data_IF_203737118904
#
_entry.id   IF_203737118904
#
_cell.length_a   1.000
_cell.length_b   1.000
_cell.length_c   1.000
_cell.angle_alpha   90.00
_cell.angle_beta   90.00
_cell.angle_gamma   90.00
#
_symmetry.space_group_name_H-M   'P 1'
#
loop_
_entity.id
_entity.type
_entity.pdbx_description
1 polymer ?
#
# COMPACT_ATOMS: atom_id res chain seq x y z
N UNK A 1 -34.46 5.98 11.69
CA UNK A 1 -33.19 5.27 11.25
C UNK A 1 -31.74 5.32 11.76
N UNK A 2 -32.01 3.99 12.75
CA UNK A 2 -30.74 4.19 14.13
C UNK A 2 -29.41 3.76 13.53
N UNK A 3 -28.77 5.06 13.46
CA UNK A 3 -27.44 5.01 12.79
C UNK A 3 -26.34 4.05 13.80
N UNK A 4 -26.07 2.87 13.51
CA UNK A 4 -25.09 2.06 13.94
C UNK A 4 -23.65 3.13 14.07
N UNK A 5 -23.19 2.83 15.51
CA UNK A 5 -22.21 3.59 15.82
C UNK A 5 -20.64 3.19 14.74
N UNK A 6 -20.21 3.70 14.32
CA UNK A 6 -18.62 3.87 13.27
C UNK A 6 -17.42 3.53 14.23
N UNK A 7 -17.45 3.56 16.00
CA UNK A 7 -16.59 3.54 16.44
C UNK A 7 -17.17 3.54 18.01
N UNK A 8 -16.26 2.13 18.82
CA UNK A 8 -16.34 2.36 20.10
C UNK A 8 -15.50 2.41 20.87
N UNK A 9 -15.46 3.83 21.48
CA UNK A 9 -14.07 4.42 22.54
C UNK A 9 -14.19 3.49 23.67
N UNK A 10 -15.31 3.76 24.77
CA UNK A 10 -15.51 2.93 25.19
C UNK A 10 -14.94 1.51 26.06
N UNK A 11 -14.59 0.63 25.03
CA UNK A 11 -14.20 -0.45 25.25
C UNK A 11 -12.75 -0.32 24.99
N UNK A 12 -12.09 0.37 25.11
CA UNK A 12 -10.42 0.55 25.33
C UNK A 12 -10.13 -0.05 26.34
N UNK A 13 -8.96 -1.28 26.39
CA UNK A 13 -8.90 -1.67 28.16
C UNK A 13 -9.72 -2.74 28.56
N UNK A 14 -10.59 -3.27 27.98
CA UNK A 14 -11.85 -4.28 28.69
C UNK A 14 -11.13 -5.16 27.76
N UNK A 15 -11.71 -6.95 28.76
CA UNK A 15 -11.27 -8.14 27.92
C UNK A 15 -11.76 -7.86 26.24
N UNK A 16 -10.42 -8.50 25.33
CA UNK A 16 -10.95 -8.78 24.25
C UNK A 16 -12.27 -9.60 23.60
N UNK A 17 -12.92 -10.65 24.55
CA UNK A 17 -13.76 -11.62 24.61
C UNK A 17 -14.99 -11.02 24.57
N UNK A 18 -14.99 -10.39 25.87
CA UNK A 18 -16.28 -9.67 26.74
C UNK A 18 -16.54 -8.17 25.30
N UNK A 19 -15.64 -7.73 25.02
CA UNK A 19 -15.82 -6.36 24.11
C UNK A 19 -16.53 -7.17 22.18
N UNK A 20 -15.90 -8.69 22.08
CA UNK A 20 -16.67 -9.16 21.15
C UNK A 20 -17.60 -9.57 21.31
N UNK A 21 -18.08 -9.81 22.02
CA UNK A 21 -19.77 -10.36 22.64
C UNK A 21 -20.51 -9.12 22.98
N UNK A 22 -20.10 -8.35 23.19
CA UNK A 22 -20.89 -6.92 23.65
C UNK A 22 -21.02 -6.11 21.72
N UNK A 23 -20.33 -6.01 21.08
CA UNK A 23 -20.42 -5.90 19.89
C UNK A 23 -21.34 -6.63 19.07
N UNK A 24 -21.17 -8.07 19.08
CA UNK A 24 -22.50 -8.75 18.09
C UNK A 24 -23.74 -8.73 18.76
N UNK A 25 -23.77 -8.31 19.85
CA UNK A 25 -25.24 -7.97 20.79
C UNK A 25 -25.46 -6.68 20.41
N UNK A 26 -24.73 -5.66 20.17
CA UNK A 26 -25.29 -3.99 19.84
C UNK A 26 -25.91 -4.25 18.33
N UNK A 27 -24.63 -4.83 17.45
CA UNK A 27 -24.55 -4.56 16.19
C UNK A 27 -25.28 -5.67 15.79
N UNK A 28 -25.12 -7.24 15.25
CA UNK A 28 -25.87 -7.46 14.55
C UNK A 28 -24.63 -8.45 13.96
N UNK A 29 -23.52 -7.75 13.90
CA UNK A 29 -22.28 -8.03 12.59
C UNK A 29 -22.07 -9.82 13.07
N UNK A 30 -21.52 -10.88 12.40
CA UNK A 30 -21.62 -12.14 12.52
C UNK A 30 -20.19 -12.10 12.69
N UNK A 31 -19.28 -11.38 11.61
CA UNK A 31 -17.72 -11.71 11.55
C UNK A 31 -17.24 -10.60 12.32
N UNK A 32 -17.16 -10.78 13.99
CA UNK A 32 -16.23 -9.85 15.03
C UNK A 32 -15.70 -11.29 15.19
N UNK A 33 -13.85 -10.74 14.97
CA UNK A 33 -12.93 -11.31 15.69
C UNK A 33 -11.74 -10.50 15.98
N UNK A 34 -11.33 -11.10 17.33
CA UNK A 34 -9.72 -11.12 18.32
C UNK A 34 -8.96 -11.07 17.43
N UNK A 35 -7.85 -10.19 17.37
CA UNK A 35 -6.46 -10.02 16.27
C UNK A 35 -5.79 -10.18 17.56
N UNK A 36 -4.61 -10.76 17.55
CA UNK A 36 -3.29 -11.21 17.80
C UNK A 36 -2.48 -10.02 17.75
N UNK A 37 -1.36 -9.46 18.46
CA UNK A 37 -0.48 -8.56 18.24
C UNK A 37 0.36 -9.57 17.07
N UNK A 38 0.79 -8.63 16.26
CA UNK A 38 1.52 -9.70 15.09
C UNK A 38 1.22 -10.37 13.66
N UNK A 39 -0.47 -10.42 13.82
CA UNK A 39 -1.16 -12.05 13.14
C UNK A 39 -1.12 -10.86 11.68
N UNK A 40 -1.22 -11.69 10.80
CA UNK A 40 -0.48 -10.81 9.12
C UNK A 40 -2.61 -10.59 8.91
N UNK A 41 -2.97 -9.96 8.76
CA UNK A 41 -4.30 -9.11 7.96
C UNK A 41 -4.24 -9.21 6.65
N UNK A 42 -5.36 -9.35 6.08
CA UNK A 42 -5.86 -9.03 4.40
C UNK A 42 -6.30 -7.09 4.90
N UNK A 43 -5.64 -6.29 4.19
CA UNK A 43 -6.11 -4.93 4.18
C UNK A 43 -7.14 -4.64 2.95
N UNK A 44 -8.16 -5.46 2.78
CA UNK A 44 -9.48 -5.20 2.11
C UNK A 44 -10.47 -4.57 2.55
N UNK A 45 -11.12 -3.61 1.85
CA UNK A 45 -12.22 -2.77 2.27
C UNK A 45 -13.44 -3.83 2.71
N UNK A 46 -13.74 -3.85 4.20
CA UNK A 46 -15.16 -4.70 4.41
C UNK A 46 -15.49 -3.53 5.25
N UNK A 47 -16.89 -3.50 5.59
CA UNK A 47 -17.67 -2.87 6.33
C UNK A 47 -18.60 -4.10 7.02
N UNK A 48 -18.79 -5.28 6.91
CA UNK A 48 -19.45 -6.38 7.25
C UNK A 48 -18.75 -7.06 8.37
N UNK A 49 -17.23 -6.38 8.80
CA UNK A 49 -16.71 -7.53 9.50
C UNK A 49 -15.74 -6.28 10.46
N UNK A 50 -15.74 -6.35 12.06
CA UNK A 50 -15.10 -5.35 13.10
C UNK A 50 -13.73 -6.41 13.14
N UNK A 51 -12.64 -6.65 13.99
CA UNK A 51 -11.57 -6.49 14.04
C UNK A 51 -11.12 -5.83 15.12
N UNK A 52 -10.80 -6.50 16.55
CA UNK A 52 -10.58 -6.25 17.88
C UNK A 52 -9.78 -6.65 18.01
N UNK A 53 -8.51 -5.66 17.97
CA UNK A 53 -6.96 -5.61 18.52
C UNK A 53 -6.76 -5.56 19.87
N UNK A 54 -6.34 -6.84 20.25
CA UNK A 54 -5.75 -7.05 21.41
C UNK A 54 -4.14 -7.19 21.57
N UNK A 55 -3.88 -6.20 22.93
CA UNK A 55 -2.06 -7.07 23.34
C UNK A 55 -2.12 -8.38 23.62
N UNK A 56 -0.66 -8.57 24.20
CA UNK A 56 -0.15 -9.65 24.83
C UNK A 56 -0.77 -10.08 25.90
N UNK A 57 -1.31 -9.27 26.45
CA UNK A 57 -2.25 -9.65 27.39
C UNK A 57 -4.01 -9.87 27.57
N UNK A 58 -4.20 -9.79 26.43
CA UNK A 58 -5.54 -9.96 25.96
C UNK A 58 -6.69 -9.01 26.20
N UNK A 59 -6.40 -7.56 26.50
CA UNK A 59 -6.96 -6.02 26.52
C UNK A 59 -6.90 -5.52 25.28
N UNK A 60 -7.89 -4.61 25.08
CA UNK A 60 -8.27 -4.04 23.92
C UNK A 60 -7.56 -2.79 23.70
N UNK A 61 -6.54 -2.77 22.78
CA UNK A 61 -5.43 -1.61 22.94
C UNK A 61 -6.14 -0.43 22.51
N UNK A 62 -6.95 -0.73 21.05
CA UNK A 62 -7.52 0.16 20.27
C UNK A 62 -8.99 0.42 20.20
N UNK A 63 -10.04 1.34 20.17
CA UNK A 63 -11.13 1.52 19.68
C UNK A 63 -11.48 0.36 18.54
N UNK A 64 -12.12 -0.04 18.53
CA UNK A 64 -12.75 -1.29 17.45
C UNK A 64 -13.77 -0.47 16.50
N UNK A 65 -13.19 -0.26 15.17
CA UNK A 65 -13.94 0.75 14.12
C UNK A 65 -14.76 -0.47 13.30
N UNK A 66 -15.81 -0.18 12.16
CA UNK A 66 -15.81 -0.53 11.11
C UNK A 66 -15.11 -0.79 10.18
N UNK A 67 -14.36 -0.34 10.01
CA UNK A 67 -13.37 0.30 8.92
C UNK A 67 -12.44 0.42 8.97
N UNK A 68 -11.45 -0.64 8.90
CA UNK A 68 -10.00 -1.08 9.42
C UNK A 68 -9.39 -0.77 8.08
N UNK A 69 -9.27 0.50 7.74
CA UNK A 69 -8.04 0.06 6.29
C UNK A 69 -6.66 0.96 6.30
N UNK A 70 -7.00 2.28 7.72
CA UNK A 70 -5.73 3.32 7.34
C UNK A 70 -5.26 2.90 8.95
N UNK A 71 -5.66 2.94 10.30
CA UNK A 71 -5.26 2.94 11.64
C UNK A 71 -3.83 2.30 12.03
N UNK A 72 -4.16 1.00 11.23
CA UNK A 72 -3.08 -0.16 11.87
C UNK A 72 -1.49 0.48 10.92
N UNK A 73 -1.95 1.33 9.53
CA UNK A 73 -0.84 1.36 9.19
C UNK A 73 -0.07 2.59 9.62
N UNK A 74 -0.62 3.74 9.78
CA UNK A 74 -0.29 4.86 10.78
C UNK A 74 0.60 4.50 12.23
N UNK A 75 0.19 3.51 12.85
CA UNK A 75 0.82 3.18 14.10
C UNK A 75 2.01 2.39 14.56
N UNK A 76 1.69 1.52 13.51
CA UNK A 76 2.57 0.45 12.89
C UNK A 76 4.24 1.08 12.49
N UNK A 77 3.47 2.55 11.76
CA UNK A 77 4.58 3.32 10.93
C UNK A 77 5.20 3.79 12.09
N UNK A 78 4.61 4.77 12.84
CA UNK A 78 4.87 5.64 13.93
C UNK A 78 5.82 5.48 14.85
N UNK A 79 6.05 4.24 15.76
CA UNK A 79 6.56 3.42 16.52
C UNK A 79 7.81 3.00 16.05
N UNK A 80 8.20 2.51 14.69
CA UNK A 80 9.15 1.85 14.00
C UNK A 80 10.36 3.18 13.35
N UNK A 81 9.35 4.03 13.41
CA UNK A 81 9.81 5.87 13.13
C UNK A 81 10.40 6.03 13.78
N UNK A 82 10.27 6.56 15.01
CA UNK A 82 10.61 6.83 16.36
C UNK A 82 12.21 7.06 16.73
N UNK A 83 12.62 5.76 16.08
CA UNK A 83 13.93 5.51 16.22
C UNK A 83 14.54 5.33 14.88
N UNK A 84 14.00 5.92 13.48
CA UNK A 84 14.53 5.94 11.96
C UNK A 84 15.09 7.22 11.94
N UNK A 85 15.77 8.07 12.41
CA UNK A 85 16.07 9.20 11.80
C UNK A 85 15.90 9.39 10.51
N UNK A 86 15.18 10.65 9.84
CA UNK A 86 14.72 10.66 8.74
C UNK A 86 16.16 11.14 7.18
N UNK A 87 16.42 9.63 7.70
CA UNK A 87 17.51 9.27 6.53
C UNK A 87 16.12 9.69 5.09
N UNK A 88 16.36 10.94 4.83
CA UNK A 88 15.94 11.23 3.02
C UNK A 88 17.02 10.41 2.19
N UNK A 89 15.66 8.86 1.70
CA UNK A 89 16.45 8.06 1.08
C UNK A 89 17.03 8.74 -0.11
N UNK A 90 18.52 8.78 -0.59
CA UNK A 90 18.82 9.30 -1.56
C UNK A 90 18.56 9.08 -2.31
N UNK A 91 18.29 10.04 -3.90
CA UNK A 91 18.02 9.21 -5.16
C UNK A 91 18.96 8.82 -5.90
N UNK A 92 18.31 7.20 -5.78
CA UNK A 92 19.37 6.29 -6.34
C UNK A 92 19.46 6.64 -7.81
N UNK A 93 19.73 7.05 -8.50
CA UNK A 93 20.33 7.89 -9.95
C UNK A 93 20.57 9.56 -9.89
N UNK A 94 21.75 9.85 -9.94
CA UNK A 94 21.70 11.40 -10.39
C UNK A 94 21.26 12.02 -11.48
N UNK A 95 21.05 13.20 -11.58
CA UNK A 95 20.03 13.91 -12.39
C UNK A 95 20.60 13.43 -13.63
N UNK A 96 21.95 13.63 -13.54
CA UNK A 96 22.95 13.54 -14.79
C UNK A 96 22.31 11.99 -15.87
N UNK A 97 22.37 10.83 -14.70
CA UNK A 97 22.36 9.56 -15.49
C UNK A 97 20.56 9.60 -15.67
N UNK A 98 19.54 9.98 -15.01
CA UNK A 98 18.49 9.83 -15.46
C UNK A 98 18.15 11.10 -16.78
N UNK A 99 18.65 12.36 -17.13
CA UNK A 99 18.95 12.79 -18.13
C UNK A 99 19.08 11.78 -19.67
N UNK A 100 20.29 10.76 -19.55
CA UNK A 100 20.77 9.99 -20.13
C UNK A 100 19.66 9.00 -20.24
N UNK A 101 19.07 8.19 -19.59
CA UNK A 101 18.41 7.39 -19.29
C UNK A 101 17.07 7.76 -20.21
N UNK A 102 16.82 9.25 -20.32
CA UNK A 102 14.99 9.35 -20.56
C UNK A 102 15.67 9.31 -22.12
N UNK A 103 16.86 10.41 -22.66
CA UNK A 103 17.32 10.39 -24.02
C UNK A 103 17.28 8.88 -24.40
N UNK A 104 17.93 8.17 -24.09
CA UNK A 104 17.80 6.50 -24.20
C UNK A 104 16.53 5.94 -24.76
N UNK A 105 15.65 5.89 -23.61
CA UNK A 105 14.30 5.47 -23.65
C UNK A 105 13.57 6.39 -25.13
N UNK A 106 13.81 7.84 -25.34
CA UNK A 106 13.34 8.45 -26.66
C UNK A 106 13.88 7.89 -27.50
N UNK A 107 15.30 7.35 -27.54
CA UNK A 107 15.69 6.95 -28.92
C UNK A 107 15.29 5.35 -28.96
N UNK A 108 14.59 4.99 -27.97
CA UNK A 108 14.39 3.34 -28.21
C UNK A 108 12.91 2.76 -28.85
N UNK A 109 12.54 4.21 -28.26
CA UNK A 109 10.89 4.09 -29.55
C UNK A 109 10.37 3.59 -30.28
N UNK A 110 9.91 3.12 -31.09
CA UNK A 110 9.10 2.69 -32.53
C UNK A 110 8.81 4.15 -33.38
N UNK A 111 9.32 3.67 -34.24
CA UNK A 111 9.36 4.54 -35.62
C UNK A 111 7.95 4.93 -35.80
N UNK A 112 7.54 6.20 -35.72
CA UNK A 112 6.20 6.77 -35.85
C UNK A 112 5.75 6.22 -36.98
N UNK A 113 3.96 6.11 -37.08
CA UNK A 113 3.63 5.18 -38.08
C UNK A 113 3.44 6.61 -39.33
N UNK A 114 2.92 8.08 -39.21
CA UNK A 114 3.33 9.03 -40.54
C UNK A 114 4.76 8.72 -40.59
N UNK A 115 5.86 8.59 -40.22
CA UNK A 115 6.69 8.51 -40.80
C UNK A 115 7.04 6.79 -42.21
N UNK A 116 6.70 6.02 -41.54
CA UNK A 116 5.91 4.86 -42.59
C UNK A 116 5.47 4.90 -43.50
N UNK A 117 4.34 5.77 -43.50
CA UNK A 117 3.56 6.05 -44.49
C UNK A 117 4.39 7.07 -45.91
N UNK A 118 5.28 7.43 -44.86
CA UNK A 118 6.19 8.34 -45.99
C UNK A 118 7.37 8.22 -46.90
N UNK A 119 8.03 6.67 -46.57
CA UNK A 119 8.86 6.05 -46.97
C UNK A 119 8.13 4.82 -47.30
N UNK A 120 6.74 4.36 -47.69
CA UNK A 120 6.62 3.01 -48.31
C UNK A 120 7.12 2.45 -46.79
N UNK A 121 6.75 2.44 -45.85
CA UNK A 121 7.64 1.07 -45.31
C UNK A 121 8.85 0.30 -45.24
N UNK A 122 9.79 1.49 -46.25
CA UNK A 122 11.25 1.03 -46.25
C UNK A 122 12.13 1.53 -45.09
N UNK A 123 11.66 2.24 -44.15
CA UNK A 123 11.92 2.55 -43.38
C UNK A 123 11.41 1.66 -41.75
N UNK A 124 11.66 0.53 -41.46
CA UNK A 124 10.64 -0.68 -40.46
C UNK A 124 10.87 -0.46 -39.23
N UNK A 125 12.26 0.16 -38.39
CA UNK A 125 13.41 -0.04 -37.24
C UNK A 125 13.97 1.88 -37.49
N UNK A 126 14.09 2.33 -35.70
CA UNK A 126 14.86 3.56 -35.96
C UNK A 126 16.37 2.31 -35.38
N UNK A 127 17.03 2.86 -36.41
CA UNK A 127 18.94 2.38 -36.50
C UNK A 127 19.24 2.85 -35.24
N UNK A 128 19.11 3.84 -34.21
CA UNK A 128 19.41 4.34 -33.15
C UNK A 128 18.93 2.88 -31.53
N UNK A 129 18.02 2.57 -32.38
CA UNK A 129 17.27 1.96 -31.07
C UNK A 129 18.54 0.66 -30.55
N UNK A 130 17.91 0.61 -28.97
CA UNK A 130 19.68 0.12 -28.68
C UNK A 130 18.73 -0.99 -28.17
N UNK A 131 19.02 -2.50 -28.30
CA UNK A 131 18.09 -3.93 -27.73
C UNK A 131 19.35 -4.19 -26.09
N UNK A 132 17.94 -3.97 -24.82
CA UNK A 132 18.72 -4.43 -23.80
C UNK A 132 18.92 -5.52 -23.12
N UNK A 133 19.24 -6.66 -23.89
CA UNK A 133 19.07 -7.97 -24.37
C UNK A 133 20.96 -7.72 -24.41
N UNK A 134 21.28 -7.14 -25.39
CA UNK A 134 22.71 -7.47 -26.10
C UNK A 134 23.81 -6.02 -25.70
N UNK A 135 23.48 -5.26 -25.01
CA UNK A 135 24.44 -4.16 -24.45
C UNK A 135 23.68 -3.29 -23.42
N UNK A 136 24.72 -3.56 -22.20
CA UNK A 136 24.16 -2.47 -21.18
C UNK A 136 24.93 -1.12 -21.00
N UNK A 137 23.86 -0.42 -21.04
CA UNK A 137 24.61 1.27 -21.01
C UNK A 137 25.66 1.40 -20.33
N UNK A 138 26.83 1.38 -20.83
CA UNK A 138 28.38 1.86 -19.65
C UNK A 138 28.31 3.11 -19.49
N UNK A 139 27.67 3.38 -18.27
CA UNK A 139 26.84 4.87 -17.56
C UNK A 139 28.09 5.65 -17.07
#
# INVERSE_FOLDING_TARGET
MDETPRSWPDLVGKDGNEVVEKIKRETGFTQVHVVMPGSMLTMDYRTDRIRVHVDEQGKVQYPPTVVIILIYFRFIIISIVETFDHTKMPSHKTLKIKKVLAKKQKQNRPVPQWIRMRTGNTIRYNSKRRHFRRTKLKL
#
